data_IF_150724487196
#
_entry.id   IF_150724487196
#
_cell.length_a   1.000
_cell.length_b   1.000
_cell.length_c   1.000
_cell.angle_alpha   90.00
_cell.angle_beta   90.00
_cell.angle_gamma   90.00
#
_symmetry.space_group_name_H-M   'P 1'
#
loop_
_entity.id
_entity.type
_entity.pdbx_description
1 polymer ?
#
# COMPACT_ATOMS: atom_id res chain seq x y z
N UNK A 1 -40.98 -2.87 37.98
CA UNK A 1 -40.11 -3.16 37.56
C UNK A 1 -40.36 -3.60 36.19
N UNK A 2 -39.42 -3.30 35.29
CA UNK A 2 -38.89 -4.42 33.72
C UNK A 2 -38.63 -3.34 32.46
N UNK A 3 -37.23 -2.52 32.94
CA UNK A 3 -37.02 -1.96 31.58
C UNK A 3 -35.40 -2.24 31.53
N UNK A 4 -34.69 -3.06 32.28
CA UNK A 4 -33.33 -3.34 32.32
C UNK A 4 -32.59 -4.48 31.59
N UNK A 5 -33.51 -5.53 30.69
CA UNK A 5 -33.07 -6.77 29.76
C UNK A 5 -32.80 -6.52 28.59
N UNK A 6 -33.46 -5.25 27.99
CA UNK A 6 -33.51 -5.10 26.54
C UNK A 6 -32.16 -4.88 25.88
N UNK A 7 -31.25 -4.02 26.73
CA UNK A 7 -30.29 -3.44 26.50
C UNK A 7 -29.11 -4.42 26.42
N UNK A 8 -28.58 -5.48 27.02
CA UNK A 8 -27.62 -6.69 27.34
C UNK A 8 -28.35 -7.65 26.34
N UNK A 9 -28.82 -7.72 24.91
CA UNK A 9 -29.30 -8.55 24.56
C UNK A 9 -28.44 -7.96 23.15
N UNK A 10 -28.71 -6.83 22.64
CA UNK A 10 -28.59 -6.46 21.60
C UNK A 10 -26.84 -5.95 21.86
N UNK A 11 -26.28 -5.37 23.01
CA UNK A 11 -24.64 -5.45 22.89
C UNK A 11 -23.59 -6.85 22.60
N UNK A 12 -24.12 -7.81 23.17
CA UNK A 12 -24.04 -9.22 22.74
C UNK A 12 -24.16 -9.85 21.46
N UNK A 13 -25.19 -9.25 20.83
CA UNK A 13 -25.44 -9.45 19.53
C UNK A 13 -24.61 -8.77 18.33
N UNK A 14 -24.46 -7.27 18.72
CA UNK A 14 -23.25 -6.54 17.98
C UNK A 14 -21.37 -6.86 18.07
N UNK A 15 -21.38 -6.96 19.68
CA UNK A 15 -20.02 -7.71 19.86
C UNK A 15 -19.28 -8.96 18.91
N UNK A 16 -20.55 -9.99 19.06
CA UNK A 16 -20.25 -11.44 18.03
C UNK A 16 -20.11 -11.12 16.42
N UNK A 17 -20.80 -10.04 15.76
CA UNK A 17 -20.54 -9.72 14.46
C UNK A 17 -19.38 -9.14 14.55
N UNK A 18 -18.65 -8.54 14.85
CA UNK A 18 -17.21 -8.11 14.93
C UNK A 18 -16.38 -8.43 15.48
N UNK A 19 -15.92 -9.54 16.02
CA UNK A 19 -15.39 -10.43 16.60
C UNK A 19 -15.18 -11.59 15.21
N UNK A 20 -16.48 -11.91 14.73
CA UNK A 20 -16.39 -12.77 13.76
C UNK A 20 -16.03 -12.36 12.23
N UNK A 21 -16.10 -10.99 12.20
CA UNK A 21 -15.76 -10.32 11.04
C UNK A 21 -13.93 -9.71 11.40
N UNK A 22 -13.03 -9.60 12.17
CA UNK A 22 -11.79 -9.47 12.55
C UNK A 22 -11.52 -10.57 12.26
N UNK A 23 -11.80 -11.76 12.85
CA UNK A 23 -11.12 -13.37 12.95
C UNK A 23 -10.84 -13.76 11.45
N UNK A 24 -11.87 -13.41 10.31
CA UNK A 24 -12.19 -13.82 9.24
C UNK A 24 -10.79 -13.02 8.48
N UNK A 25 -10.69 -11.65 8.30
CA UNK A 25 -9.65 -11.05 8.47
C UNK A 25 -8.16 -11.64 8.58
N UNK A 26 -7.77 -11.79 9.81
CA UNK A 26 -6.59 -12.45 10.15
C UNK A 26 -6.20 -13.41 9.33
N UNK A 27 -7.01 -14.19 8.34
CA UNK A 27 -6.77 -15.50 7.62
C UNK A 27 -5.79 -14.41 6.09
N UNK A 28 -6.22 -13.61 6.14
CA UNK A 28 -5.01 -12.58 4.73
C UNK A 28 -3.48 -12.48 5.48
N UNK A 29 -3.66 -12.74 6.80
CA UNK A 29 -1.85 -11.90 7.55
C UNK A 29 -0.93 -13.78 7.34
N UNK A 30 -1.93 -14.57 7.27
CA UNK A 30 -1.30 -16.19 7.15
C UNK A 30 -1.79 -16.52 5.85
N UNK A 31 -0.06 -16.83 5.59
CA UNK A 31 0.65 -17.15 6.64
C UNK A 31 1.59 -16.14 6.77
N UNK A 32 2.53 -15.82 7.76
CA UNK A 32 3.02 -14.64 8.23
C UNK A 32 4.44 -14.16 7.36
N UNK A 33 4.21 -12.77 7.29
CA UNK A 33 5.55 -12.61 5.88
C UNK A 33 6.63 -12.80 6.17
N UNK A 34 6.99 -13.65 4.79
CA UNK A 34 8.14 -14.34 4.77
C UNK A 34 9.80 -13.13 4.44
N UNK A 35 10.53 -13.91 4.53
CA UNK A 35 11.84 -13.07 4.31
C UNK A 35 12.00 -11.84 3.40
N UNK A 36 11.21 -12.66 1.91
CA UNK A 36 11.15 -11.97 0.89
C UNK A 36 9.87 -10.91 0.77
N UNK A 37 8.91 -10.84 1.75
CA UNK A 37 7.91 -9.79 1.79
C UNK A 37 8.57 -9.00 2.59
N UNK A 38 8.19 -7.49 2.11
CA UNK A 38 9.03 -5.79 2.56
C UNK A 38 8.24 -5.05 2.07
N UNK A 39 8.25 -3.76 2.56
CA UNK A 39 7.39 -2.44 2.20
C UNK A 39 8.29 -2.03 1.46
N UNK A 40 7.79 -1.03 0.86
CA UNK A 40 8.22 0.07 0.01
C UNK A 40 8.32 1.40 0.78
N UNK A 41 9.07 1.67 1.71
CA UNK A 41 8.96 3.02 2.52
C UNK A 41 9.66 4.09 1.28
N UNK A 42 8.88 5.36 2.36
CA UNK A 42 9.53 6.78 2.04
C UNK A 42 10.94 6.92 2.83
N UNK A 43 11.71 7.30 2.28
CA UNK A 43 13.39 7.57 2.66
C UNK A 43 13.16 8.61 3.75
N UNK A 44 12.39 9.51 2.95
CA UNK A 44 12.10 10.80 4.05
C UNK A 44 10.91 10.65 4.85
N UNK A 45 10.29 11.36 5.77
CA UNK A 45 9.40 11.22 6.69
C UNK A 45 8.23 11.96 6.17
N UNK A 46 8.34 13.16 5.60
CA UNK A 46 7.25 13.85 4.77
C UNK A 46 6.16 14.20 5.70
N UNK A 47 6.63 14.23 7.48
CA UNK A 47 5.92 14.92 8.21
C UNK A 47 4.85 13.61 8.75
N UNK A 48 5.50 12.21 8.39
CA UNK A 48 4.71 11.13 9.09
C UNK A 48 5.93 10.72 9.85
N UNK A 49 5.75 10.30 11.17
CA UNK A 49 7.55 10.07 11.56
C UNK A 49 7.36 8.41 11.71
N UNK A 50 6.02 7.51 11.23
CA UNK A 50 6.14 6.43 10.19
C UNK A 50 6.93 6.08 9.23
N UNK A 51 6.92 7.24 8.50
CA UNK A 51 6.86 6.88 6.98
C UNK A 51 5.61 6.59 6.18
N UNK A 52 5.77 6.64 5.03
CA UNK A 52 4.39 6.18 3.72
C UNK A 52 5.60 4.93 3.07
N UNK A 53 4.13 4.16 2.89
CA UNK A 53 4.75 2.90 2.34
C UNK A 53 3.79 2.71 0.85
N UNK A 54 3.98 2.23 -0.03
CA UNK A 54 3.26 2.15 -1.27
C UNK A 54 2.22 1.08 -0.74
N UNK A 55 0.57 1.42 -0.66
CA UNK A 55 -0.61 0.93 -0.25
C UNK A 55 -1.87 0.60 -1.44
N UNK A 56 -2.27 -0.40 -1.18
CA UNK A 56 -3.46 -1.60 -1.90
C UNK A 56 -5.20 -0.25 -1.57
N UNK A 57 -5.16 0.57 -1.98
CA UNK A 57 -6.38 1.39 -1.24
C UNK A 57 -7.15 0.59 -0.99
N UNK A 58 -8.38 1.07 0.40
CA UNK A 58 -9.35 -0.16 -0.06
C UNK A 58 -9.39 -1.49 0.43
N UNK A 59 -8.61 -2.16 0.72
CA UNK A 59 -8.39 -3.43 1.91
C UNK A 59 -9.16 -3.39 2.63
N UNK A 60 -9.40 -2.50 3.54
CA UNK A 60 -10.68 -2.49 4.25
C UNK A 60 -11.84 -2.32 3.83
N UNK A 61 -12.11 -1.88 2.50
CA UNK A 61 -13.68 -2.03 2.16
C UNK A 61 -13.81 -3.37 1.90
N UNK A 62 -12.79 -4.29 0.85
CA UNK A 62 -13.18 -5.92 1.14
C UNK A 62 -13.46 -6.77 2.10
N UNK A 63 -13.39 -6.23 3.75
CA UNK A 63 -13.38 -6.49 4.62
C UNK A 63 -14.58 -6.50 5.21
N UNK A 64 -15.63 -5.25 4.72
CA UNK A 64 -17.23 -5.12 5.01
C UNK A 64 -18.20 -5.95 4.27
N UNK A 65 -17.48 -6.91 3.40
CA UNK A 65 -18.86 -7.43 2.65
C UNK A 65 -18.33 -6.20 1.04
N UNK A 66 -18.43 -5.14 1.00
CA UNK A 66 -18.79 -4.27 0.26
C UNK A 66 -17.93 -4.52 -1.21
N UNK A 67 -18.09 -4.95 -1.83
CA UNK A 67 -18.10 -5.40 -3.62
C UNK A 67 -17.99 -4.02 -3.95
N UNK A 68 -16.38 -3.60 -3.88
CA UNK A 68 -15.98 -2.39 -4.32
C UNK A 68 -14.67 -2.30 -4.75
N UNK A 69 -13.10 -2.91 -4.31
CA UNK A 69 -12.02 -2.90 -4.49
C UNK A 69 -12.10 -3.36 -5.98
N UNK A 70 -11.84 -2.55 -6.83
CA UNK A 70 -11.06 -2.66 -8.19
C UNK A 70 -9.62 -2.74 -8.30
N UNK A 71 -9.15 -3.44 -9.21
CA UNK A 71 -7.51 -3.56 -9.21
C UNK A 71 -6.74 -2.51 -9.99
N UNK A 72 -7.89 -1.52 -10.37
CA UNK A 72 -7.68 -0.64 -11.28
C UNK A 72 -7.23 0.23 -10.73
N UNK A 73 -8.15 0.48 -9.10
CA UNK A 73 -7.83 1.91 -8.98
C UNK A 73 -6.43 2.39 -7.95
N UNK A 74 -5.62 3.78 -8.42
CA UNK A 74 -4.79 3.91 -8.37
C UNK A 74 -4.04 3.46 -6.82
N UNK A 75 -2.90 3.06 -7.22
CA UNK A 75 -2.05 2.48 -5.53
C UNK A 75 -2.18 4.00 -5.21
N UNK A 76 -1.94 4.22 -3.65
CA UNK A 76 -1.66 5.18 -2.60
C UNK A 76 0.10 4.49 -2.16
N UNK A 77 0.42 5.83 -1.45
CA UNK A 77 0.78 5.59 -0.41
C UNK A 77 0.19 5.92 0.89
N UNK A 78 0.10 5.23 1.97
CA UNK A 78 -0.33 5.11 3.25
C UNK A 78 0.33 5.00 4.34
N UNK A 79 0.61 5.63 5.35
CA UNK A 79 1.55 5.64 7.23
C UNK A 79 1.80 3.92 7.02
N UNK A 80 2.88 3.76 7.30
CA UNK A 80 3.51 2.23 6.74
C UNK A 80 3.45 1.48 8.46
N UNK A 81 2.50 0.38 8.12
CA UNK A 81 1.81 -0.46 9.32
C UNK A 81 2.89 -1.17 9.87
N UNK A 82 4.12 -0.12 10.16
CA UNK A 82 5.09 -0.86 11.48
C UNK A 82 4.98 -1.11 12.45
N UNK A 83 5.44 -2.08 12.81
CA UNK A 83 4.95 -2.50 14.62
C UNK A 83 3.95 -3.17 15.11
N UNK A 84 2.83 -3.52 13.82
CA UNK A 84 1.85 -4.82 14.05
C UNK A 84 2.58 -5.75 14.40
N UNK A 85 1.40 -6.82 15.13
CA UNK A 85 1.47 -8.38 14.99
C UNK A 85 1.50 -8.54 13.58
N UNK A 86 2.54 -9.50 13.22
CA UNK A 86 2.43 -10.06 12.15
C UNK A 86 0.90 -11.17 11.66
N UNK A 87 0.35 -11.74 12.93
CA UNK A 87 -1.19 -11.82 12.79
C UNK A 87 -2.10 -11.23 12.21
N UNK A 88 -1.70 -9.73 12.04
CA UNK A 88 -3.03 -8.79 11.97
C UNK A 88 -2.46 -8.14 10.77
N UNK A 89 -4.12 -8.21 9.99
CA UNK A 89 -4.13 -8.17 8.49
C UNK A 89 -3.86 -7.07 7.89
N UNK A 90 -3.75 -5.78 8.16
CA UNK A 90 -3.43 -4.69 8.32
C UNK A 90 -2.28 -4.55 7.09
N UNK A 91 -1.32 -4.96 7.53
CA UNK A 91 0.04 -4.88 7.11
C UNK A 91 -0.23 -5.52 5.00
N UNK A 92 -1.19 -6.11 4.82
CA UNK A 92 -1.33 -6.92 3.88
C UNK A 92 -0.41 -6.41 2.96
N UNK A 93 -2.13 -5.32 2.23
CA UNK A 93 -1.65 -4.53 1.03
C UNK A 93 -0.67 -3.44 1.10
N UNK A 94 0.86 -3.85 2.12
CA UNK A 94 1.84 -2.80 1.90
C UNK A 94 2.87 -4.21 1.62
N UNK A 95 2.75 -5.13 1.36
CA UNK A 95 3.99 -6.30 1.13
C UNK A 95 4.37 -6.33 -0.39
N UNK A 96 5.22 -6.17 -0.85
CA UNK A 96 5.69 -6.13 -1.92
C UNK A 96 7.58 -7.29 -1.81
N UNK A 97 7.17 -8.29 -2.95
CA UNK A 97 8.15 -8.90 -2.77
C UNK A 97 9.68 -8.18 -3.34
N UNK A 98 10.59 -8.20 -2.25
CA UNK A 98 12.21 -7.89 -2.80
C UNK A 98 12.87 -8.75 -3.91
N UNK A 99 12.52 -10.06 -3.96
CA UNK A 99 13.10 -10.65 -5.29
C UNK A 99 12.50 -10.30 -6.51
N UNK A 100 10.98 -9.74 -6.96
CA UNK A 100 10.67 -9.56 -7.78
C UNK A 100 11.27 -7.95 -7.68
N UNK A 101 11.10 -7.04 -7.20
CA UNK A 101 11.71 -6.28 -7.90
C UNK A 101 13.49 -6.15 -7.88
N UNK A 102 14.32 -6.75 -7.10
CA UNK A 102 15.64 -6.81 -7.45
C UNK A 102 15.97 -7.87 -8.93
N UNK A 103 15.37 -8.73 -9.28
CA UNK A 103 15.67 -9.76 -10.31
C UNK A 103 14.68 -9.61 -11.41
N UNK A 104 13.65 -8.92 -11.50
CA UNK A 104 12.96 -8.72 -12.44
C UNK A 104 12.40 -7.25 -12.57
N UNK A 105 12.81 -6.41 -11.66
CA UNK A 105 12.32 -4.48 -11.60
C UNK A 105 11.18 -4.64 -11.43
N UNK A 106 10.35 -5.57 -10.58
CA UNK A 106 8.93 -5.65 -10.62
C UNK A 106 8.45 -5.23 -9.37
N UNK A 107 7.19 -4.01 -8.65
CA UNK A 107 6.67 -3.85 -7.22
C UNK A 107 6.18 -5.25 -7.95
N UNK A 108 5.74 -6.36 -7.10
CA UNK A 108 4.91 -7.04 -7.17
C UNK A 108 4.19 -7.01 -5.32
N UNK A 109 3.19 -6.93 -5.86
CA UNK A 109 2.19 -7.23 -4.37
C UNK A 109 2.00 -8.53 -3.84
N UNK A 110 2.77 -9.16 -2.69
CA UNK A 110 3.03 -10.44 -2.98
C UNK A 110 1.15 -11.15 -2.64
N UNK A 111 0.50 -10.36 -1.78
CA UNK A 111 -1.15 -10.92 -1.59
C UNK A 111 -2.04 -10.85 -2.38
N UNK A 112 -1.83 -10.73 -3.54
CA UNK A 112 -2.72 -10.09 -4.08
C UNK A 112 -2.72 -10.74 -5.59
N UNK A 113 -1.25 -11.16 -5.88
CA UNK A 113 -0.30 -11.62 -7.00
C UNK A 113 -0.54 -10.78 -8.16
N UNK A 114 -0.77 -9.41 -7.82
CA UNK A 114 -0.52 -8.12 -8.83
C UNK A 114 1.12 -7.62 -9.05
N UNK A 115 1.47 -6.70 -9.65
CA UNK A 115 2.09 -5.97 -9.81
C UNK A 115 1.73 -4.55 -10.20
N UNK A 116 2.89 -3.46 -10.21
CA UNK A 116 2.32 -2.36 -10.27
C UNK A 116 2.39 -1.99 -11.79
N UNK A 117 1.80 -0.76 -12.56
CA UNK A 117 1.70 -0.29 -13.76
C UNK A 117 1.47 0.95 -13.56
N UNK A 118 2.24 1.60 -14.36
CA UNK A 118 2.40 3.07 -15.22
C UNK A 118 1.37 3.02 -15.87
N UNK A 119 0.18 3.51 -15.28
CA UNK A 119 -1.26 3.71 -15.85
C UNK A 119 -1.37 4.61 -17.37
N UNK A 120 -1.70 3.66 -18.40
CA UNK A 120 -1.90 4.47 -19.72
C UNK A 120 -3.35 5.22 -20.00
N UNK A 121 -3.36 6.36 -20.42
CA UNK A 121 -4.20 7.67 -20.32
C UNK A 121 -4.72 7.24 -21.89
N UNK A 122 -6.13 6.81 -22.15
CA UNK A 122 -6.00 6.85 -23.81
C UNK A 122 -5.46 6.16 -24.61
N UNK A 123 -5.11 6.95 -25.63
CA UNK A 123 -3.96 6.51 -27.07
C UNK A 123 -2.80 6.70 -26.96
N UNK A 124 -2.24 7.02 -25.28
CA UNK A 124 -0.97 7.25 -25.18
C UNK A 124 0.00 6.68 -25.60
N UNK A 125 1.28 6.46 -26.50
CA UNK A 125 1.35 5.02 -26.92
C UNK A 125 2.68 4.48 -25.73
N UNK A 126 2.88 3.40 -25.86
CA UNK A 126 3.43 1.97 -24.54
C UNK A 126 4.97 2.97 -24.22
N UNK A 127 5.62 3.35 -24.75
CA UNK A 127 6.75 4.07 -24.70
C UNK A 127 6.62 5.69 -24.13
N UNK A 128 5.12 6.18 -23.83
CA UNK A 128 5.37 7.62 -23.35
C UNK A 128 4.76 7.42 -22.13
N UNK A 129 5.27 7.98 -21.00
CA UNK A 129 5.28 8.28 -19.35
C UNK A 129 4.52 9.89 -19.32
N UNK A 130 3.36 10.00 -19.12
CA UNK A 130 3.03 11.30 -18.63
C UNK A 130 3.26 11.78 -17.78
N UNK A 131 3.48 13.34 -16.91
CA UNK A 131 3.41 13.62 -15.96
C UNK A 131 2.19 13.42 -15.31
N UNK A 132 2.34 12.76 -13.82
CA UNK A 132 2.00 12.83 -12.83
C UNK A 132 0.94 11.10 -13.08
N UNK A 133 1.39 10.54 -14.11
CA UNK A 133 1.11 9.51 -14.22
C UNK A 133 0.27 8.20 -13.05
N UNK A 134 -0.85 8.27 -13.19
CA UNK A 134 -1.20 7.11 -11.75
C UNK A 134 -0.14 5.70 -12.11
N UNK A 135 -0.19 4.89 -10.90
CA UNK A 135 0.47 3.62 -10.59
C UNK A 135 -0.99 2.84 -10.34
N UNK A 136 -1.16 1.64 -11.04
CA UNK A 136 -2.30 0.89 -11.11
C UNK A 136 -1.82 -0.85 -10.62
N UNK A 137 -2.75 -1.57 -10.00
CA UNK A 137 -2.41 -3.19 -10.15
C UNK A 137 -2.81 -3.54 -11.21
N UNK A 138 -2.15 -4.65 -12.05
CA UNK A 138 -2.27 -5.47 -13.10
C UNK A 138 -1.56 -6.80 -13.00
N UNK A 139 -2.46 -7.77 -14.16
CA UNK A 139 -1.47 -9.03 -13.50
C UNK A 139 -0.09 -9.05 -13.89
N UNK A 140 0.60 -10.02 -13.63
CA UNK A 140 1.79 -9.55 -13.24
C UNK A 140 2.48 -10.15 -15.06
N UNK A 141 3.37 -9.69 -15.61
CA UNK A 141 3.81 -9.84 -16.88
C UNK A 141 4.65 -9.27 -17.66
N UNK A 142 5.22 -9.22 -18.70
CA UNK A 142 6.35 -8.80 -19.22
C UNK A 142 6.19 -7.53 -20.13
N UNK A 143 5.66 -7.18 -19.67
CA UNK A 143 4.71 -4.95 -19.93
C UNK A 143 6.57 -4.18 -19.45
N UNK A 144 6.79 -3.62 -20.67
CA UNK A 144 7.69 -2.41 -19.78
C UNK A 144 6.91 -1.32 -18.99
N UNK A 145 5.83 -1.32 -18.77
CA UNK A 145 5.22 -0.35 -17.94
C UNK A 145 5.34 -0.96 -16.50
N UNK A 146 5.08 -2.21 -16.52
CA UNK A 146 5.83 -3.15 -14.65
C UNK A 146 6.97 -2.69 -14.37
N UNK A 147 8.02 -2.42 -15.11
CA UNK A 147 9.05 -2.74 -15.12
C UNK A 147 9.73 -0.94 -14.42
N UNK A 148 10.54 -1.27 -13.56
CA UNK A 148 11.22 -0.02 -12.63
C UNK A 148 12.77 -0.08 -12.17
N UNK A 149 13.59 0.77 -12.47
CA UNK A 149 14.91 0.21 -11.73
C UNK A 149 14.79 1.18 -9.87
N UNK A 150 15.53 0.57 -9.24
CA UNK A 150 15.83 1.66 -7.56
C UNK A 150 17.20 2.10 -8.28
N UNK A 151 17.37 3.47 -8.45
CA UNK A 151 18.99 4.00 -8.17
C UNK A 151 19.60 4.08 -6.90
N UNK A 152 20.61 4.17 -6.87
CA UNK A 152 20.88 4.38 -5.77
C UNK A 152 21.09 5.42 -4.66
N UNK A 153 20.71 6.76 -5.14
CA UNK A 153 20.11 7.53 -4.41
C UNK A 153 18.57 7.12 -4.04
N UNK A 154 18.46 5.82 -4.47
CA UNK A 154 16.77 5.81 -3.85
C UNK A 154 15.64 6.07 -4.72
N UNK A 155 15.79 6.88 -5.69
CA UNK A 155 14.73 7.13 -7.00
C UNK A 155 14.49 5.74 -7.11
N UNK A 156 13.10 5.30 -7.42
CA UNK A 156 12.42 4.42 -8.16
C UNK A 156 11.79 5.25 -9.56
N UNK A 157 13.01 4.76 -10.59
CA UNK A 157 12.26 5.10 -11.97
C UNK A 157 11.60 4.25 -12.90
N UNK A 158 11.04 4.48 -13.90
CA UNK A 158 10.20 3.73 -14.49
C UNK A 158 12.03 3.33 -15.75
N UNK A 159 11.29 1.69 -16.38
CA UNK A 159 12.38 1.44 -17.11
C UNK A 159 11.63 2.29 -18.62
N UNK A 160 10.57 2.79 -18.52
CA UNK A 160 10.10 2.84 -19.95
C UNK A 160 10.11 4.38 -20.53
N UNK A 161 10.32 5.31 -19.45
CA UNK A 161 11.34 6.42 -19.06
C UNK A 161 11.94 7.12 -18.16
N UNK A 162 13.66 6.54 -18.22
CA UNK A 162 13.78 6.70 -16.71
C UNK A 162 14.48 8.53 -16.29
N UNK A 163 13.86 9.19 -17.10
CA UNK A 163 13.14 10.82 -16.65
C UNK A 163 12.23 10.92 -16.05
N UNK A 164 11.18 9.62 -15.75
CA UNK A 164 10.21 9.58 -14.55
C UNK A 164 10.55 8.27 -13.38
N UNK A 165 10.00 9.39 -12.18
CA UNK A 165 10.37 8.57 -10.80
C UNK A 165 8.90 8.54 -10.13
N UNK A 166 9.08 7.32 -9.72
CA UNK A 166 8.17 7.07 -8.95
C UNK A 166 7.77 8.17 -7.23
N UNK A 167 6.74 8.79 -7.64
CA UNK A 167 6.86 9.83 -6.58
C UNK A 167 5.85 9.91 -5.83
N UNK A 168 5.83 9.99 -4.47
CA UNK A 168 4.34 10.79 -3.90
C UNK A 168 4.14 12.14 -3.88
N UNK A 169 2.61 11.87 -3.23
CA UNK A 169 1.74 13.32 -3.58
C UNK A 169 2.04 14.64 -2.47
N UNK A 170 1.44 15.57 -2.53
CA UNK A 170 2.14 16.78 -1.91
C UNK A 170 1.09 16.78 -0.60
N UNK A 171 -0.51 16.05 -1.17
CA UNK A 171 -1.77 16.44 -0.29
C UNK A 171 -1.58 15.17 0.71
N UNK A 172 -1.65 15.17 2.06
CA UNK A 172 -2.11 13.87 2.74
C UNK A 172 -3.69 14.48 3.45
N UNK A 173 -4.17 13.06 3.15
CA UNK A 173 -5.94 13.29 3.98
C UNK A 173 -6.04 11.69 4.95
N UNK A 174 -6.85 12.12 5.84
CA UNK A 174 -6.29 11.08 6.87
C UNK A 174 -7.36 9.76 6.76
N UNK A 175 -6.46 8.43 6.86
CA UNK A 175 -7.27 7.69 6.41
C UNK A 175 -7.55 6.33 7.23
N UNK A 176 -8.22 6.78 8.51
CA UNK A 176 -8.42 6.04 9.34
C UNK A 176 -7.27 6.74 10.52
N UNK A 177 -7.97 5.64 11.68
CA UNK A 177 -6.76 5.85 13.05
C UNK A 177 -6.05 4.04 13.41
N UNK A 178 -5.36 3.94 13.71
CA UNK A 178 -4.90 2.95 14.60
C UNK A 178 -4.88 2.74 16.05
N UNK A 179 -5.07 3.97 16.78
CA UNK A 179 -5.46 4.31 17.94
C UNK A 179 -6.42 5.86 17.98
N UNK A 180 -6.99 6.11 19.00
CA UNK A 180 -7.28 7.25 19.26
C UNK A 180 -6.25 8.44 19.43
N UNK A 181 -6.19 9.12 18.78
CA UNK A 181 -4.99 10.20 18.73
C UNK A 181 -3.82 9.72 17.46
N UNK A 182 -3.84 8.51 17.29
CA UNK A 182 -2.82 7.93 16.20
C UNK A 182 -3.29 7.77 14.88
N UNK A 183 -3.69 8.34 13.81
CA UNK A 183 -4.18 8.73 12.57
C UNK A 183 -3.47 8.12 11.59
N UNK A 184 -4.25 8.03 10.83
CA UNK A 184 -3.48 6.79 9.14
C UNK A 184 -3.76 8.20 8.77
N UNK A 185 -2.09 8.35 7.36
CA UNK A 185 -2.77 9.38 6.81
C UNK A 185 -2.31 8.59 5.35
N UNK A 186 -2.90 9.07 4.28
CA UNK A 186 -2.61 8.56 2.70
C UNK A 186 -2.35 10.04 1.92
N UNK A 187 -1.66 9.52 0.88
CA UNK A 187 -1.09 10.57 -0.36
C UNK A 187 -1.24 9.61 -1.74
N UNK A 188 -0.80 10.20 -2.60
CA UNK A 188 -1.14 9.60 -3.87
C UNK A 188 -0.15 9.00 -4.31
N UNK A 189 -0.36 8.10 -5.21
CA UNK A 189 1.34 6.97 -5.67
C UNK A 189 1.23 7.45 -7.05
N UNK A 190 2.33 8.47 -7.99
CA UNK A 190 2.09 8.82 -9.43
C UNK A 190 3.23 8.53 -9.79
N UNK A 191 3.67 8.52 -11.27
CA UNK A 191 5.51 8.80 -11.79
C UNK A 191 5.32 10.04 -12.35
N UNK A 192 6.15 11.01 -12.04
CA UNK A 192 6.54 12.32 -12.08
C UNK A 192 7.84 12.56 -12.66
N UNK A 193 8.07 13.41 -13.64
CA UNK A 193 9.42 14.22 -13.58
C UNK A 193 10.22 14.10 -12.27
N UNK A 194 12.08 13.10 -12.54
CA UNK A 194 12.50 12.88 -11.42
C UNK A 194 13.67 14.29 -11.39
N UNK A 195 13.33 15.07 -10.41
CA UNK A 195 14.06 16.28 -10.03
C UNK A 195 14.51 16.19 -8.54
N UNK A 196 15.77 17.47 -8.31
CA UNK A 196 16.45 17.33 -7.48
C UNK A 196 15.68 17.66 -5.99
N UNK A 197 14.65 18.87 -6.58
CA UNK A 197 13.61 19.12 -5.68
C UNK A 197 12.33 18.27 -5.46
N UNK A 198 11.99 17.63 -5.87
CA UNK A 198 11.31 16.59 -5.38
C UNK A 198 11.79 15.03 -4.64
N UNK A 199 13.32 15.27 -4.43
CA UNK A 199 13.85 13.97 -3.78
C UNK A 199 13.34 13.61 -2.41
N UNK A 200 12.79 14.56 -1.48
CA UNK A 200 11.99 13.72 -0.01
C UNK A 200 10.75 12.97 -0.88
N UNK A 201 10.11 13.27 -2.00
CA UNK A 201 9.04 12.51 -2.09
C UNK A 201 9.49 11.67 -3.49
N UNK A 202 10.77 11.33 -3.81
CA UNK A 202 10.94 10.26 -4.64
C UNK A 202 12.41 9.79 -4.17
N UNK A 203 12.71 9.76 -3.07
CA UNK A 203 13.64 8.52 -2.40
C UNK A 203 12.57 7.81 -1.99
N UNK A 204 13.18 6.45 -1.81
CA UNK A 204 12.76 5.40 -1.54
C UNK A 204 13.57 4.05 -0.70
N UNK A 205 13.14 3.29 0.22
CA UNK A 205 13.72 2.39 0.36
C UNK A 205 12.89 0.69 1.06
N UNK A 206 13.63 -0.50 1.11
CA UNK A 206 12.73 -1.52 1.39
C UNK A 206 12.89 -1.69 2.90
N UNK A 207 12.10 -1.66 3.16
CA UNK A 207 12.19 -1.82 5.17
C UNK A 207 11.17 -3.22 5.67
N UNK A 208 11.68 -3.97 6.57
CA UNK A 208 11.25 -5.23 6.77
C UNK A 208 9.47 -4.87 7.49
N UNK A 209 8.43 -5.67 7.09
CA UNK A 209 7.17 -5.34 7.91
C UNK A 209 8.02 -5.92 9.28
N UNK A 210 8.30 -4.42 10.07
CA UNK A 210 8.67 -5.19 11.81
C UNK A 210 8.24 -6.18 12.56
N UNK A 211 9.09 -5.94 13.49
CA UNK A 211 9.28 -7.51 14.48
C UNK A 211 7.57 -7.04 15.18
N UNK A 212 7.20 -8.95 15.40
CA UNK A 212 6.00 -9.15 16.33
C UNK A 212 6.71 -8.06 17.85
N UNK A 213 5.33 -7.55 18.48
CA UNK A 213 5.36 -6.82 19.66
C UNK A 213 6.01 -8.00 20.16
N UNK A 214 6.84 -8.15 20.79
CA UNK A 214 7.56 -8.55 22.16
C UNK A 214 7.15 -8.52 23.28
#
# INVERSE_FOLDING_TARGET
MRRRSLAVAAACALLSTQAWGQANLERFAAPPPTADEVMLQSADELGEPRHFCADVPGFGVLSAGLTGWEPRWPLEVHTCKLGLPKSHYFFVDQLVSRSAFADRGQIRFTRFDLCAEVHRTGATPDSVVREDSWVVLAPCGASPRQRFRLAANGEIRSEVDPAKCLTIGLEAHEAGNRAPGQPWLQRALTVSSCAPAEAPRQAWRLSAPGPDPS
#
